data_IF_501108332775
#
_entry.id   IF_501108332775
#
_cell.length_a   1.000
_cell.length_b   1.000
_cell.length_c   1.000
_cell.angle_alpha   90.00
_cell.angle_beta   90.00
_cell.angle_gamma   90.00
#
_symmetry.space_group_name_H-M   'P 1'
#
loop_
_entity.id
_entity.type
_entity.pdbx_description
1 polymer ?
#
# COMPACT_ATOMS: atom_id res chain seq x y z
N UNK A 1 -11.61 7.52 -2.74
CA UNK A 1 -10.23 7.10 -1.43
C UNK A 1 -11.15 5.95 -0.29
N UNK A 2 -9.97 4.99 -0.18
CA UNK A 2 -10.61 3.91 0.21
C UNK A 2 -9.25 3.94 2.43
N UNK A 3 -9.94 3.45 2.87
CA UNK A 3 -9.36 3.36 4.37
C UNK A 3 -9.57 2.20 4.86
N UNK A 4 -8.20 1.47 5.07
CA UNK A 4 -8.48 -0.01 6.01
C UNK A 4 -7.60 0.02 6.78
N UNK A 5 -8.05 -1.05 8.04
CA UNK A 5 -7.11 -0.80 9.39
C UNK A 5 -7.17 -2.36 9.53
N UNK A 6 -6.04 -2.54 9.64
CA UNK A 6 -5.66 -4.17 10.13
C UNK A 6 -4.77 -5.24 11.38
N UNK A 7 -5.81 -5.39 12.45
CA UNK A 7 -5.40 -5.33 13.87
C UNK A 7 -3.77 -6.66 13.68
N UNK A 8 -3.38 -6.01 14.69
CA UNK A 8 -1.62 -7.45 14.64
C UNK A 8 -1.41 -8.74 15.11
N UNK A 9 -3.42 -9.48 15.20
CA UNK A 9 -3.00 -10.51 15.79
C UNK A 9 -3.59 -11.21 14.67
N UNK A 10 -4.01 -10.80 13.14
CA UNK A 10 -4.42 -11.72 12.11
C UNK A 10 -3.42 -11.71 11.11
N UNK A 11 -3.90 -13.33 9.95
CA UNK A 11 -3.12 -13.12 9.03
C UNK A 11 -3.10 -12.80 8.32
N UNK A 12 -1.75 -12.06 7.86
CA UNK A 12 -1.30 -11.24 6.94
C UNK A 12 -1.17 -11.21 5.16
N UNK A 13 -1.40 -12.64 5.33
CA UNK A 13 -1.55 -13.38 4.20
C UNK A 13 -3.37 -13.07 3.70
N UNK A 14 -4.07 -13.30 4.50
CA UNK A 14 -5.48 -13.47 4.36
C UNK A 14 -5.72 -11.86 3.97
N UNK A 15 -5.27 -10.75 4.34
CA UNK A 15 -5.52 -9.16 4.23
C UNK A 15 -4.98 -9.50 3.02
N UNK A 16 -3.88 -9.84 2.76
CA UNK A 16 -3.03 -9.54 1.22
C UNK A 16 -3.96 -10.20 0.50
N UNK A 17 -4.63 -11.34 0.26
CA UNK A 17 -5.75 -11.81 -0.44
C UNK A 17 -6.61 -10.73 -0.90
N UNK A 18 -7.41 -10.20 0.08
CA UNK A 18 -8.36 -9.54 0.53
C UNK A 18 -8.61 -8.60 0.09
N UNK A 19 -7.34 -7.97 -0.32
CA UNK A 19 -6.94 -6.70 -0.93
C UNK A 19 -6.40 -7.26 -2.67
N UNK A 20 -6.53 -8.06 -3.01
CA UNK A 20 -6.10 -8.52 -4.15
C UNK A 20 -7.93 -8.30 -4.77
N UNK A 21 -8.07 -9.29 -4.44
CA UNK A 21 -10.17 -9.35 -4.39
C UNK A 21 -10.54 -8.14 -4.52
N UNK A 22 -10.35 -7.23 -3.73
CA UNK A 22 -11.07 -5.79 -3.36
C UNK A 22 -10.61 -4.79 -4.80
N UNK A 23 -9.18 -5.05 -5.06
CA UNK A 23 -8.34 -4.37 -6.65
C UNK A 23 -9.31 -5.28 -7.95
N UNK A 24 -9.96 -6.21 -7.63
CA UNK A 24 -10.07 -6.94 -9.04
C UNK A 24 -11.78 -6.67 -9.52
N UNK A 25 -12.52 -6.93 -7.96
CA UNK A 25 -13.94 -6.23 -7.78
C UNK A 25 -14.04 -5.04 -7.99
N UNK A 26 -13.41 -4.51 -7.37
CA UNK A 26 -13.69 -2.67 -7.91
C UNK A 26 -12.67 -3.03 -9.21
N UNK A 27 -12.90 -2.57 -10.33
CA UNK A 27 -12.03 -1.76 -11.29
C UNK A 27 -11.71 -0.49 -10.66
N UNK A 28 -11.35 -0.25 -10.08
CA UNK A 28 -10.38 0.78 -9.50
C UNK A 28 -10.46 1.93 -10.48
N UNK A 29 -11.46 2.59 -10.60
CA UNK A 29 -11.98 3.15 -11.67
C UNK A 29 -11.17 4.09 -12.56
N UNK A 30 -11.31 4.81 -13.43
CA UNK A 30 -10.44 5.74 -14.11
C UNK A 30 -10.86 7.37 -13.22
N UNK A 31 -10.00 7.24 -12.21
CA UNK A 31 -10.62 8.55 -11.10
C UNK A 31 -8.73 9.26 -11.11
N UNK A 32 -8.44 10.13 -11.08
CA UNK A 32 -7.39 11.01 -11.40
C UNK A 32 -6.60 10.12 -10.48
N UNK A 33 -6.48 10.17 -9.54
CA UNK A 33 -5.90 8.89 -8.29
C UNK A 33 -6.51 8.19 -7.54
N UNK A 34 -6.04 6.86 -7.22
CA UNK A 34 -6.27 6.04 -6.27
C UNK A 34 -5.64 6.41 -5.17
N UNK A 35 -5.85 6.64 -3.69
CA UNK A 35 -5.22 6.31 -2.53
C UNK A 35 -5.76 5.83 -1.83
N UNK A 36 -4.47 4.94 -1.27
CA UNK A 36 -5.17 3.62 0.02
C UNK A 36 -4.11 4.16 0.76
N UNK A 37 -4.61 3.95 2.54
CA UNK A 37 -4.11 4.54 3.49
C UNK A 37 -4.19 3.18 4.75
N UNK A 38 -3.26 2.81 5.12
CA UNK A 38 -3.03 1.47 5.89
C UNK A 38 -2.05 1.24 7.48
N UNK A 39 -3.35 0.93 8.70
CA UNK A 39 -2.21 1.00 9.53
C UNK A 39 -2.29 -0.77 9.42
N UNK A 40 -1.31 -1.47 9.36
CA UNK A 40 -1.75 -2.83 9.00
C UNK A 40 -0.70 -3.40 9.87
N UNK A 41 0.10 -2.97 10.82
CA UNK A 41 1.15 -3.90 11.27
C UNK A 41 2.24 -4.47 11.12
N UNK A 42 2.12 -4.18 9.28
CA UNK A 42 3.48 -5.06 8.68
C UNK A 42 4.30 -4.13 8.54
N UNK A 43 5.71 -4.39 9.13
CA UNK A 43 6.78 -3.33 8.90
C UNK A 43 7.58 -3.26 7.82
N UNK A 44 6.99 -2.41 6.63
CA UNK A 44 7.15 -2.31 5.00
C UNK A 44 8.98 -1.99 5.23
N UNK A 45 9.58 -2.04 5.92
CA UNK A 45 11.32 -2.37 5.82
C UNK A 45 11.83 -3.87 6.14
N UNK A 46 10.78 -4.20 6.65
CA UNK A 46 11.38 -5.98 7.38
C UNK A 46 11.84 -6.82 5.96
N UNK A 47 12.41 -7.44 6.21
CA UNK A 47 13.41 -8.22 4.95
C UNK A 47 12.38 -9.55 4.97
N UNK A 48 11.24 -9.57 4.61
CA UNK A 48 10.14 -10.80 5.21
C UNK A 48 9.55 -11.32 3.66
N UNK A 49 9.10 -11.86 3.48
CA UNK A 49 8.44 -12.87 2.31
C UNK A 49 6.86 -11.83 2.04
N UNK A 50 6.40 -12.18 3.67
CA UNK A 50 4.98 -11.29 3.68
C UNK A 50 5.24 -9.96 2.95
N UNK A 51 6.16 -9.03 3.20
CA UNK A 51 6.36 -7.60 3.33
C UNK A 51 6.67 -7.58 1.11
N UNK A 52 7.12 -8.83 0.74
CA UNK A 52 7.23 -8.65 -0.30
C UNK A 52 6.17 -8.82 -0.99
N UNK A 53 5.74 -10.00 -0.78
CA UNK A 53 3.91 -10.54 -1.60
C UNK A 53 2.76 -9.12 -1.21
N UNK A 54 3.12 -8.47 0.27
CA UNK A 54 2.74 -7.48 0.06
C UNK A 54 2.68 -6.09 -0.77
N UNK A 55 3.77 -5.55 -1.13
CA UNK A 55 4.32 -5.15 -2.22
C UNK A 55 3.54 -5.17 -3.22
N UNK A 56 3.91 -6.54 -3.76
CA UNK A 56 3.41 -7.09 -5.23
C UNK A 56 2.27 -7.00 -5.42
N UNK A 57 1.76 -7.27 -4.35
CA UNK A 57 -0.16 -7.52 -4.31
C UNK A 57 -0.40 -5.85 -4.76
N UNK A 58 0.46 -5.32 -4.16
CA UNK A 58 -0.27 -4.28 -4.65
C UNK A 58 0.16 -2.86 -5.76
N UNK A 59 1.40 -3.56 -6.33
CA UNK A 59 2.11 -3.31 -7.13
C UNK A 59 1.17 -3.61 -8.64
N UNK A 60 1.07 -4.52 -8.80
CA UNK A 60 -0.14 -5.90 -9.63
C UNK A 60 -1.12 -5.00 -10.21
N UNK A 61 -1.73 -3.85 -9.28
CA UNK A 61 -2.57 -3.26 -9.33
C UNK A 61 -2.41 -1.59 -9.86
N UNK A 62 -0.96 -1.23 -9.83
CA UNK A 62 -0.54 -0.12 -10.24
C UNK A 62 -0.56 0.88 -9.38
N UNK A 63 -0.48 0.66 -8.04
CA UNK A 63 -0.51 0.86 -6.99
C UNK A 63 1.10 1.30 -6.40
N UNK A 64 1.94 2.52 -6.32
CA UNK A 64 2.86 3.02 -5.91
C UNK A 64 3.09 3.54 -3.94
N UNK A 65 4.34 2.96 -3.62
CA UNK A 65 4.21 2.92 -1.96
C UNK A 65 4.85 4.69 -1.79
N UNK A 66 4.27 4.86 -1.35
CA UNK A 66 4.88 6.58 -0.86
C UNK A 66 4.91 6.03 0.60
N UNK A 67 6.36 6.29 1.06
CA UNK A 67 7.27 6.42 1.98
C UNK A 67 8.08 7.77 2.45
N UNK A 68 7.28 8.64 3.14
CA UNK A 68 8.20 9.70 3.31
C UNK A 68 8.72 9.41 4.77
N UNK A 69 10.47 9.42 4.68
CA UNK A 69 10.71 9.78 6.50
C UNK A 69 10.59 11.02 7.03
N UNK A 70 10.02 11.55 6.65
CA UNK A 70 9.16 12.79 7.25
C UNK A 70 7.87 12.64 8.22
N UNK A 71 7.44 11.66 7.91
CA UNK A 71 6.14 11.21 8.59
C UNK A 71 6.38 10.65 9.98
N UNK A 72 8.10 10.12 10.30
CA UNK A 72 8.25 8.61 10.54
C UNK A 72 9.18 9.14 12.11
N UNK A 73 9.31 10.63 12.34
CA UNK A 73 10.10 10.72 13.72
C UNK A 73 11.53 10.01 13.90
N UNK A 74 11.44 8.94 14.80
CA UNK A 74 12.70 8.60 15.12
C UNK A 74 12.56 7.02 15.73
N UNK A 75 10.86 6.57 14.35
CA UNK A 75 10.55 5.50 14.77
C UNK A 75 11.39 3.81 13.54
N UNK A 76 11.88 3.25 14.30
CA UNK A 76 12.29 2.19 13.41
C UNK A 76 11.23 1.47 12.63
N UNK A 77 10.44 0.89 12.83
CA UNK A 77 9.61 0.29 12.18
C UNK A 77 8.47 1.45 11.24
N UNK A 78 8.27 0.98 10.17
CA UNK A 78 7.06 1.43 9.51
C UNK A 78 6.04 0.57 9.27
N UNK A 79 4.92 0.95 9.80
CA UNK A 79 3.67 0.14 9.57
C UNK A 79 2.44 0.98 8.91
N UNK A 80 2.71 2.25 8.77
CA UNK A 80 1.50 3.10 8.05
C UNK A 80 2.15 3.48 6.86
N UNK A 81 1.74 3.06 6.43
CA UNK A 81 1.67 3.01 4.98
C UNK A 81 0.52 3.63 3.87
N UNK A 82 1.13 4.15 2.92
CA UNK A 82 0.32 5.15 1.95
C UNK A 82 0.76 4.71 0.55
N UNK A 83 -0.26 4.13 -0.24
CA UNK A 83 -0.59 3.70 -1.63
C UNK A 83 -0.88 4.66 -2.57
N UNK A 84 -0.22 5.05 -3.42
CA UNK A 84 -1.20 5.76 -4.71
C UNK A 84 -0.96 4.86 -5.97
N UNK A 85 -2.26 4.64 -6.66
CA UNK A 85 -2.40 4.57 -8.47
C UNK A 85 -2.77 5.91 -8.57
N UNK A 86 -1.56 6.16 -9.53
CA UNK A 86 -1.75 7.38 -10.45
C UNK A 86 -2.75 7.32 -11.89
N UNK A 87 -3.07 7.84 -12.64
CA UNK A 87 -4.12 7.88 -13.76
C UNK A 87 -3.25 7.43 -15.00
N UNK A 88 -1.67 7.56 -14.80
CA UNK A 88 -1.09 7.48 -15.55
C UNK A 88 0.46 7.36 -15.03
N UNK A 89 1.36 5.97 -14.95
CA UNK A 89 2.72 5.80 -14.07
C UNK A 89 3.62 7.67 -14.53
N UNK A 90 3.44 7.83 -15.48
CA UNK A 90 4.67 8.75 -15.74
C UNK A 90 4.16 10.11 -14.54
N UNK A 91 2.78 10.31 -14.01
CA UNK A 91 2.31 11.52 -13.02
C UNK A 91 3.04 11.12 -11.64
N UNK A 92 4.04 10.03 -11.32
CA UNK A 92 4.71 9.75 -10.52
C UNK A 92 6.06 10.44 -10.15
N UNK A 93 6.67 10.93 -11.21
CA UNK A 93 8.01 11.44 -11.46
C UNK A 93 8.30 12.69 -10.84
N UNK A 94 9.68 13.13 -10.20
CA UNK A 94 9.88 14.01 -9.48
C UNK A 94 9.53 15.20 -9.68
N UNK A 95 8.90 16.26 -9.33
CA UNK A 95 8.35 17.44 -10.07
C UNK A 95 9.94 18.18 -9.99
N UNK A 96 10.67 18.61 -11.38
CA UNK A 96 11.96 19.18 -11.46
C UNK A 96 12.05 20.43 -10.79
#
# INVERSE_FOLDING_TARGET
>A
MSAMYESPKIYKKAFINDSRSFFEEKEVANVDFNLFLGDLNIDINEESQVVYDYKLAFSEFGFHLLIKPVSRGLSISCIDHVFVKPPNPESLLPLK
#
